data_IF_187453851929
#
_entry.id   IF_187453851929
#
_cell.length_a   1.000
_cell.length_b   1.000
_cell.length_c   1.000
_cell.angle_alpha   90.00
_cell.angle_beta   90.00
_cell.angle_gamma   90.00
#
_symmetry.space_group_name_H-M   'P 1'
#
loop_
_entity.id
_entity.type
_entity.pdbx_description
1 polymer ?
#
# COMPACT_ATOMS: atom_id res chain seq x y z
N UNK A 1 21.93 -0.71 -9.97
CA UNK A 1 20.92 0.20 -9.48
C UNK A 1 21.75 1.57 -8.96
N UNK A 2 23.40 1.94 -9.39
CA UNK A 2 24.18 3.24 -9.24
C UNK A 2 23.65 4.42 -9.03
N UNK A 3 22.57 4.74 -9.89
CA UNK A 3 22.03 6.16 -10.87
C UNK A 3 20.95 6.39 -9.34
N UNK A 4 19.93 5.24 -8.99
CA UNK A 4 19.50 5.98 -7.39
C UNK A 4 20.11 5.03 -6.68
N UNK A 5 20.34 6.08 -5.29
CA UNK A 5 20.65 5.65 -4.17
C UNK A 5 19.55 4.54 -3.20
N UNK A 6 18.31 5.08 -2.83
CA UNK A 6 17.53 4.64 -2.96
C UNK A 6 16.08 4.32 -3.50
N UNK A 7 15.29 3.16 -3.55
CA UNK A 7 13.73 3.22 -3.63
C UNK A 7 13.01 4.39 -3.47
N UNK A 8 13.56 4.70 -2.67
CA UNK A 8 12.88 6.47 -2.75
C UNK A 8 12.88 7.32 -3.85
N UNK A 9 14.39 7.23 -4.08
CA UNK A 9 15.15 8.37 -4.75
C UNK A 9 14.17 7.83 -6.80
N UNK A 10 14.07 6.91 -6.93
CA UNK A 10 13.52 6.45 -7.91
C UNK A 10 11.37 6.23 -8.20
N UNK A 11 11.35 6.11 -6.93
CA UNK A 11 10.02 6.51 -6.65
C UNK A 11 9.63 8.25 -6.84
N UNK A 12 10.52 9.05 -6.49
CA UNK A 12 10.28 10.33 -6.56
C UNK A 12 10.75 10.89 -8.06
N UNK A 13 11.50 10.28 -9.08
CA UNK A 13 12.08 10.33 -10.56
C UNK A 13 10.86 9.93 -10.79
N UNK A 14 10.51 8.89 -10.74
CA UNK A 14 8.83 8.42 -11.33
C UNK A 14 8.12 9.24 -11.24
N UNK A 15 7.53 10.15 -10.34
CA UNK A 15 6.30 10.88 -9.88
C UNK A 15 5.53 10.13 -8.89
N UNK A 16 5.89 9.00 -8.69
CA UNK A 16 4.84 8.05 -7.80
C UNK A 16 5.03 7.98 -6.61
N UNK A 17 5.50 9.06 -5.94
CA UNK A 17 5.30 9.60 -4.73
C UNK A 17 4.69 10.91 -4.47
N UNK A 18 3.78 11.56 -3.13
CA UNK A 18 3.54 12.39 -2.70
C UNK A 18 4.40 13.51 -3.11
N UNK A 19 3.94 15.01 -3.31
CA UNK A 19 5.09 15.69 -3.37
C UNK A 19 4.86 16.75 -1.92
N UNK A 20 6.62 16.81 -2.14
CA UNK A 20 6.90 17.66 -0.56
C UNK A 20 7.11 18.84 -1.28
N UNK A 21 5.80 20.31 -0.36
CA UNK A 21 5.77 21.56 -1.16
C UNK A 21 5.80 22.29 0.38
N UNK A 22 6.73 22.80 0.70
CA UNK A 22 6.81 23.44 2.31
C UNK A 22 7.32 24.70 2.11
N UNK A 23 7.51 25.31 2.67
CA UNK A 23 8.09 26.73 2.79
C UNK A 23 7.54 27.30 4.05
N UNK A 24 8.82 27.96 4.79
CA UNK A 24 8.66 28.98 6.10
C UNK A 24 7.50 27.53 6.76
N UNK A 25 8.22 26.24 7.10
CA UNK A 25 7.38 25.39 7.73
C UNK A 25 5.84 25.15 7.66
N UNK A 26 4.99 26.13 6.61
CA UNK A 26 3.73 25.72 5.94
C UNK A 26 4.04 24.65 5.19
N UNK A 27 2.96 23.66 5.12
CA UNK A 27 2.69 22.80 4.02
C UNK A 27 1.41 23.36 2.93
N UNK A 28 2.53 23.31 2.03
CA UNK A 28 1.49 24.11 0.54
C UNK A 28 0.71 22.66 0.41
N UNK A 29 0.70 22.28 -1.23
CA UNK A 29 -0.07 21.89 -1.96
C UNK A 29 0.99 20.16 -1.93
N UNK A 30 -0.10 19.09 -1.59
CA UNK A 30 0.61 17.45 -1.71
C UNK A 30 0.16 16.94 -3.33
N UNK A 31 0.14 17.72 -4.05
CA UNK A 31 0.03 17.14 -5.84
C UNK A 31 1.13 17.19 -6.30
N UNK A 32 1.13 15.44 -6.69
CA UNK A 32 1.97 14.71 -7.30
C UNK A 32 3.42 15.38 -8.18
N UNK A 33 4.66 15.11 -8.13
CA UNK A 33 5.53 15.28 -9.77
C UNK A 33 5.04 14.72 -10.60
N UNK A 34 5.39 15.52 -11.53
CA UNK A 34 4.99 15.30 -12.78
C UNK A 34 5.74 14.06 -13.30
N UNK A 35 7.47 13.82 -12.73
CA UNK A 35 8.65 12.73 -13.36
C UNK A 35 8.27 12.33 -14.86
N UNK A 36 8.48 11.20 -14.48
CA UNK A 36 8.83 10.22 -16.24
C UNK A 36 7.14 9.98 -16.40
N UNK A 37 6.57 10.27 -17.50
CA UNK A 37 5.09 10.42 -17.59
C UNK A 37 4.82 8.75 -18.31
N UNK A 38 5.43 8.20 -19.10
CA UNK A 38 5.74 7.21 -19.17
C UNK A 38 5.84 6.26 -18.49
N UNK A 39 6.50 5.45 -17.61
CA UNK A 39 6.97 4.99 -16.69
C UNK A 39 5.93 5.10 -15.36
N UNK A 40 4.89 6.10 -15.28
CA UNK A 40 4.02 7.06 -14.45
C UNK A 40 2.77 5.72 -15.13
N UNK A 41 2.39 5.79 -15.76
CA UNK A 41 1.50 5.64 -16.64
C UNK A 41 1.30 3.95 -17.15
N UNK A 42 2.24 3.93 -17.33
CA UNK A 42 2.45 2.24 -17.22
C UNK A 42 2.15 1.77 -15.87
N UNK A 43 3.15 1.73 -14.92
CA UNK A 43 2.69 1.13 -13.59
C UNK A 43 1.38 1.68 -13.04
N UNK A 44 0.73 2.91 -13.45
CA UNK A 44 -0.36 2.85 -13.13
C UNK A 44 -1.39 1.69 -13.66
N UNK A 45 -1.16 1.69 -14.73
CA UNK A 45 -1.97 0.38 -15.79
C UNK A 45 -2.10 -0.98 -15.20
N UNK A 46 -0.78 -1.11 -14.87
CA UNK A 46 -0.49 -2.27 -14.54
C UNK A 46 -0.55 -2.86 -13.28
N UNK A 47 -0.93 -1.21 -12.37
CA UNK A 47 -1.39 -1.02 -10.95
C UNK A 47 -3.02 -2.23 -11.13
N UNK A 48 -4.10 -0.90 -12.05
CA UNK A 48 -5.65 -2.03 -12.35
C UNK A 48 -5.49 -3.56 -12.41
N UNK A 49 -4.19 -3.85 -13.40
CA UNK A 49 -4.36 -5.40 -13.70
C UNK A 49 -4.26 -5.97 -12.13
N UNK A 50 -3.19 -5.54 -11.41
CA UNK A 50 -3.00 -6.09 -10.32
C UNK A 50 -3.95 -6.49 -9.00
N UNK A 51 -4.81 -5.25 -9.36
CA UNK A 51 -5.72 -5.28 -8.19
C UNK A 51 -7.54 -5.92 -8.68
N UNK A 52 -6.97 -7.06 -9.40
CA UNK A 52 -7.94 -7.99 -9.72
C UNK A 52 -7.88 -9.38 -9.43
N UNK A 53 -6.69 -9.04 -8.53
CA UNK A 53 -5.87 -10.54 -8.22
C UNK A 53 -6.28 -10.17 -6.51
N UNK A 54 -7.31 -10.63 -6.16
CA UNK A 54 -8.14 -10.66 -4.67
C UNK A 54 -6.86 -11.38 -3.41
N UNK A 55 -6.61 -12.03 -3.78
CA UNK A 55 -5.24 -12.85 -3.28
C UNK A 55 -3.82 -12.25 -3.01
N UNK A 56 -3.52 -10.95 -3.60
CA UNK A 56 -2.25 -10.48 -4.18
C UNK A 56 -2.64 -9.30 -2.38
N UNK A 57 -1.11 -9.24 -2.34
CA UNK A 57 -0.66 -7.48 -0.98
C UNK A 57 -1.16 -6.68 -2.18
N UNK A 58 -1.21 -6.53 -3.49
CA UNK A 58 -1.33 -5.13 -4.14
C UNK A 58 -3.19 -4.80 -4.06
N UNK A 59 -3.58 -6.17 -4.03
CA UNK A 59 -5.26 -5.78 -3.92
C UNK A 59 -5.43 -5.28 -2.42
N UNK A 60 -4.90 -5.90 -1.62
CA UNK A 60 -5.17 -5.62 -0.23
C UNK A 60 -4.98 -4.23 0.46
N UNK A 61 -3.64 -3.80 -0.13
CA UNK A 61 -3.42 -2.06 -0.11
C UNK A 61 -4.33 -1.56 -1.15
N UNK A 62 -4.96 -1.72 -2.18
CA UNK A 62 -5.68 -1.03 -2.59
C UNK A 62 -7.41 -0.55 -2.00
N UNK A 63 -7.80 -1.99 -1.64
CA UNK A 63 -8.91 -1.89 -0.30
C UNK A 63 -8.77 -1.10 0.50
N UNK A 64 -7.95 -1.17 1.51
CA UNK A 64 -7.18 -0.51 2.12
C UNK A 64 -7.26 1.11 2.08
N UNK A 65 -6.21 1.57 1.43
CA UNK A 65 -6.19 2.78 0.77
C UNK A 65 -7.85 3.59 -0.27
N UNK A 66 -8.00 2.54 -0.57
CA UNK A 66 -9.63 2.93 -1.64
C UNK A 66 -10.86 3.65 -0.69
N UNK A 67 -10.75 2.79 0.27
CA UNK A 67 -12.15 3.24 1.34
C UNK A 67 -11.94 4.46 1.87
N UNK A 68 -10.70 4.92 2.06
CA UNK A 68 -10.86 6.78 2.39
C UNK A 68 -9.55 7.67 1.82
N UNK A 69 -9.13 7.10 0.67
CA UNK A 69 -8.84 8.09 0.19
C UNK A 69 -8.98 8.44 -1.42
N UNK A 70 -9.77 6.92 -1.92
CA UNK A 70 -10.70 7.00 -2.99
C UNK A 70 -9.59 6.23 -4.23
N UNK A 71 -10.14 5.25 -4.97
CA UNK A 71 -9.68 4.64 -6.14
C UNK A 71 -8.73 5.18 -7.08
N UNK A 72 -8.74 6.44 -7.34
CA UNK A 72 -7.48 6.80 -7.98
C UNK A 72 -6.03 7.04 -7.50
N UNK A 73 -6.29 7.46 -6.04
CA UNK A 73 -4.98 7.51 -5.53
C UNK A 73 -4.98 6.24 -4.77
N UNK A 74 -5.61 5.23 -4.30
CA UNK A 74 -5.51 4.21 -4.14
C UNK A 74 -4.54 3.16 -5.66
N UNK A 75 -4.85 3.04 -7.18
CA UNK A 75 -3.83 3.21 -8.01
C UNK A 75 -2.64 3.02 -8.18
N UNK A 76 -2.04 5.12 -7.28
CA UNK A 76 -1.03 5.35 -7.65
C UNK A 76 -0.37 4.81 -6.31
N UNK A 77 -1.00 4.57 -5.25
CA UNK A 77 -0.06 3.68 -4.07
C UNK A 77 0.67 2.76 -4.27
N UNK A 78 -0.54 1.76 -4.96
CA UNK A 78 0.13 0.47 -5.42
C UNK A 78 1.17 0.01 -6.41
N UNK A 79 1.24 1.10 -7.13
CA UNK A 79 1.97 1.28 -8.59
C UNK A 79 3.41 1.62 -7.74
N UNK A 80 3.30 3.14 -6.77
CA UNK A 80 4.40 3.25 -5.62
C UNK A 80 5.28 1.68 -5.45
N UNK A 81 4.80 1.35 -4.46
CA UNK A 81 4.63 -0.17 -3.96
C UNK A 81 5.18 -1.21 -4.87
N UNK A 82 4.77 -1.39 -6.21
CA UNK A 82 5.15 -2.17 -7.25
C UNK A 82 6.85 -1.52 -7.80
N UNK A 83 6.70 0.30 -7.89
CA UNK A 83 7.96 0.50 -8.20
C UNK A 83 9.15 0.05 -6.89
N UNK A 84 8.53 0.17 -5.62
CA UNK A 84 9.72 -0.04 -4.60
C UNK A 84 9.86 -1.84 -5.08
N UNK A 85 8.91 -2.27 -5.40
CA UNK A 85 9.38 -4.16 -5.78
C UNK A 85 10.66 -3.84 -6.57
N UNK A 86 10.01 -3.63 -7.72
CA UNK A 86 11.03 -3.75 -9.06
C UNK A 86 12.27 -2.95 -8.82
N UNK A 87 12.38 -2.32 -8.16
CA UNK A 87 13.80 -1.16 -6.99
C UNK A 87 14.80 -2.86 -6.94
N UNK A 88 13.99 -3.39 -5.79
CA UNK A 88 15.09 -4.17 -4.91
C UNK A 88 15.51 -5.36 -5.80
N UNK A 89 14.25 -5.83 -6.91
CA UNK A 89 14.40 -7.19 -7.83
C UNK A 89 15.47 -6.53 -8.76
N UNK A 90 15.75 -5.13 -9.21
CA UNK A 90 16.77 -4.79 -9.96
C UNK A 90 17.68 -4.52 -8.86
N UNK A 91 18.47 -4.29 -8.08
CA UNK A 91 19.48 -3.79 -7.21
C UNK A 91 19.95 -5.35 -6.58
N UNK A 92 19.00 -5.66 -6.10
CA UNK A 92 19.66 -7.27 -4.94
C UNK A 92 19.90 -8.39 -5.89
N UNK A 93 18.78 -8.52 -6.81
CA UNK A 93 18.87 -9.29 -7.73
C UNK A 93 17.28 -10.57 -7.18
N UNK A 94 16.95 -10.36 -6.18
CA UNK A 94 15.52 -11.17 -5.24
C UNK A 94 14.42 -11.16 -6.21
N UNK A 95 13.96 -12.09 -6.55
CA UNK A 95 12.89 -12.77 -7.38
C UNK A 95 11.31 -11.99 -5.73
N UNK A 96 10.71 -11.79 -6.91
CA UNK A 96 9.41 -10.92 -6.06
C UNK A 96 8.63 -12.04 -5.42
N UNK A 97 8.07 -11.30 -3.61
CA UNK A 97 7.46 -12.25 -3.28
C UNK A 97 5.86 -11.58 -3.05
N UNK A 98 5.08 -11.85 -3.41
CA UNK A 98 4.33 -11.50 -3.32
C UNK A 98 3.93 -11.88 -1.05
N UNK A 99 3.25 -10.69 -0.41
CA UNK A 99 2.77 -10.44 1.05
C UNK A 99 1.37 -11.13 1.19
N UNK A 100 0.43 -11.69 -0.19
CA UNK A 100 -0.49 -11.82 0.09
C UNK A 100 -1.38 -11.05 0.62
N UNK A 101 -2.93 -11.39 0.76
CA UNK A 101 -4.11 -10.44 0.98
C UNK A 101 -4.11 -10.19 2.50
N UNK A 102 -3.77 -11.23 3.44
CA UNK A 102 -3.74 -11.05 4.80
C UNK A 102 -2.75 -10.33 5.67
N UNK A 103 -1.90 -9.52 4.58
CA UNK A 103 -0.66 -8.66 5.14
C UNK A 103 -1.08 -7.67 6.27
N UNK A 104 -2.00 -7.09 6.05
CA UNK A 104 -2.80 -5.93 6.58
C UNK A 104 -3.35 -6.68 7.93
N UNK A 105 -4.11 -7.99 7.59
CA UNK A 105 -4.83 -8.78 9.51
C UNK A 105 -4.09 -8.79 10.43
N UNK A 106 -2.18 -9.28 9.91
CA UNK A 106 -1.74 -9.39 11.16
C UNK A 106 -1.34 -8.37 11.84
N UNK A 107 -1.28 -7.01 11.26
CA UNK A 107 -0.97 -6.39 12.02
C UNK A 107 -1.67 -5.81 13.40
N UNK A 108 -1.13 -5.96 15.10
CA UNK A 108 -2.30 -5.30 15.47
C UNK A 108 -3.71 -6.29 16.38
N UNK A 109 -2.95 -7.55 15.47
CA UNK A 109 -4.04 -8.89 15.82
C UNK A 109 -4.66 -9.12 17.12
N UNK A 110 -3.74 -8.99 17.76
CA UNK A 110 -4.82 -9.28 19.44
C UNK A 110 -5.91 -8.03 19.56
N UNK A 111 -5.11 -6.95 19.31
CA UNK A 111 -5.98 -5.21 19.47
C UNK A 111 -7.32 -5.56 18.63
N UNK A 112 -7.34 -5.89 16.94
CA UNK A 112 -8.48 -6.45 16.57
C UNK A 112 -9.39 -7.44 17.41
N UNK A 113 -8.89 -8.69 17.95
CA UNK A 113 -9.19 -9.48 18.04
C UNK A 113 -10.27 -9.48 19.72
N UNK A 114 -9.20 -8.58 20.53
CA UNK A 114 -9.97 -7.42 21.81
C UNK A 114 -10.98 -6.64 20.92
N UNK A 115 -11.18 -6.21 20.30
CA UNK A 115 -12.15 -5.07 19.56
C UNK A 115 -13.33 -5.91 19.17
N UNK A 116 -13.07 -6.95 18.36
CA UNK A 116 -14.46 -7.71 17.93
C UNK A 116 -14.94 -8.74 19.11
N UNK A 117 -14.15 -8.74 20.12
CA UNK A 117 -14.76 -9.57 21.30
C UNK A 117 -15.79 -9.06 21.84
N UNK A 118 -14.90 -7.41 22.25
CA UNK A 118 -15.98 -6.55 22.81
C UNK A 118 -16.96 -6.12 21.92
N UNK A 119 -16.89 -6.00 20.82
CA UNK A 119 -18.10 -5.98 19.84
C UNK A 119 -19.14 -7.30 20.26
N UNK A 120 -18.64 -8.21 19.84
CA UNK A 120 -19.60 -9.34 20.25
C UNK A 120 -20.54 -9.56 21.61
N UNK A 121 -19.39 -9.03 22.49
CA UNK A 121 -19.89 -9.07 24.02
C UNK A 121 -21.17 -8.00 23.63
N UNK A 122 -21.21 -6.90 22.96
CA UNK A 122 -22.60 -5.46 22.76
C UNK A 122 -23.63 -6.54 22.28
N UNK A 123 -23.00 -7.24 21.27
CA UNK A 123 -24.33 -7.94 20.73
C UNK A 123 -25.04 -9.08 21.16
N UNK A 124 -24.61 -9.48 22.33
CA UNK A 124 -25.28 -10.76 22.95
C UNK A 124 -24.58 -11.36 23.12
N UNK A 125 -23.47 -12.10 22.11
CA UNK A 125 -22.81 -13.28 21.93
C UNK A 125 -21.60 -13.37 23.07
N UNK A 126 -22.41 -14.54 24.16
CA UNK A 126 -21.53 -14.85 24.82
C UNK A 126 -20.43 -16.03 24.54
N UNK A 127 -19.41 -16.10 25.18
CA UNK A 127 -18.42 -17.28 24.70
C UNK A 127 -18.74 -18.20 25.26
N UNK A 128 -19.28 -19.64 24.39
CA UNK A 128 -19.21 -20.94 24.62
C UNK A 128 -18.49 -21.51 25.61
N UNK A 129 -19.14 -21.78 26.85
CA UNK A 129 -18.46 -22.19 27.89
C UNK A 129 -18.12 -23.99 27.30
N UNK A 130 -16.53 -24.22 26.95
CA UNK A 130 -16.30 -25.34 26.27
C UNK A 130 -15.97 -26.17 27.35
N UNK A 131 -16.54 -27.21 27.80
CA UNK A 131 -16.71 -28.21 28.90
C UNK A 131 -15.19 -28.74 28.27
N UNK A 132 -14.11 -29.06 29.46
CA UNK A 132 -12.77 -29.62 29.16
C UNK A 132 -13.56 -30.87 29.43
#
# INVERSE_FOLDING_TARGET
>A
MSRFPTAGHLAAWAGLCPGNNESAQKRKTGKMRKGNALLRSTLVVCAHSATRNKNSYFYAQFMRISSHRGKKRAYVAVAHSMLIAIYHILKDGVVFKDLGADYYNQFNKERKINAYLKKLKALGWEVPVVAA
#
